data_IF_669820596551
#
_entry.id   IF_669820596551
#
_cell.length_a   1.000
_cell.length_b   1.000
_cell.length_c   1.000
_cell.angle_alpha   90.00
_cell.angle_beta   90.00
_cell.angle_gamma   90.00
#
_symmetry.space_group_name_H-M   'P 1'
#
loop_
_entity.id
_entity.type
_entity.pdbx_description
1 polymer ?
#
# COMPACT_ATOMS: atom_id res chain seq x y z
N UNK A 1 4.71 24.24 -24.03
CA UNK A 1 4.99 23.17 -23.24
C UNK A 1 6.39 22.34 -24.47
N UNK A 2 6.90 21.53 -24.62
CA UNK A 2 7.60 20.63 -25.67
C UNK A 2 7.23 19.43 -25.20
N UNK A 3 7.25 18.45 -27.10
CA UNK A 3 6.96 17.00 -26.57
C UNK A 3 7.68 16.34 -25.38
N UNK A 4 8.74 16.53 -24.81
CA UNK A 4 9.84 15.91 -24.24
C UNK A 4 9.02 16.55 -22.60
N UNK A 5 8.60 17.51 -22.58
CA UNK A 5 7.89 18.28 -21.17
C UNK A 5 6.71 17.11 -21.03
N UNK A 6 5.97 16.85 -21.75
CA UNK A 6 4.52 16.35 -21.95
C UNK A 6 5.01 14.98 -21.75
N UNK A 7 5.63 14.40 -22.42
CA UNK A 7 5.86 13.13 -21.84
C UNK A 7 6.76 12.65 -20.49
N UNK A 8 7.18 13.60 -20.07
CA UNK A 8 7.98 13.43 -18.83
C UNK A 8 6.76 13.86 -17.83
N UNK A 9 5.64 14.44 -17.60
CA UNK A 9 4.23 14.75 -16.98
C UNK A 9 3.51 13.40 -17.32
N UNK A 10 3.41 12.82 -18.24
CA UNK A 10 2.76 11.25 -18.27
C UNK A 10 3.72 10.55 -17.61
N UNK A 11 4.96 9.92 -17.66
CA UNK A 11 5.25 9.45 -17.04
C UNK A 11 6.01 9.10 -15.45
N UNK A 12 5.88 11.02 -15.33
CA UNK A 12 6.01 11.15 -13.92
C UNK A 12 5.04 10.45 -12.94
N UNK A 13 5.07 9.61 -11.57
CA UNK A 13 4.71 9.31 -11.12
C UNK A 13 3.52 10.20 -9.69
N UNK A 14 1.82 10.45 -9.67
CA UNK A 14 1.39 11.63 -9.16
C UNK A 14 2.18 11.13 -7.42
N UNK A 15 2.76 10.08 -6.77
CA UNK A 15 3.42 10.34 -5.47
C UNK A 15 4.34 8.81 -5.38
N UNK A 16 4.37 8.14 -4.43
CA UNK A 16 5.29 6.97 -4.04
C UNK A 16 5.15 6.92 -2.56
N UNK A 17 4.75 5.44 -2.77
CA UNK A 17 5.41 5.04 -1.44
C UNK A 17 6.67 4.35 -1.46
N UNK A 18 7.35 5.09 -0.38
CA UNK A 18 8.98 4.24 0.08
C UNK A 18 9.27 3.44 1.14
N UNK A 19 9.44 2.51 1.04
CA UNK A 19 9.44 1.37 1.89
C UNK A 19 10.74 1.92 2.86
N UNK A 20 10.41 1.62 4.16
CA UNK A 20 11.22 2.37 5.38
C UNK A 20 11.95 1.19 6.03
N UNK A 21 11.88 0.09 6.05
CA UNK A 21 12.18 -1.13 6.82
C UNK A 21 12.24 -2.49 5.91
N UNK A 22 13.24 -2.92 5.91
CA UNK A 22 13.79 -4.25 5.15
C UNK A 22 12.02 -5.44 5.42
N UNK A 23 11.18 -5.23 6.15
CA UNK A 23 10.29 -5.89 6.03
C UNK A 23 9.17 -5.42 4.96
N UNK A 24 9.06 -4.14 5.13
CA UNK A 24 7.94 -3.36 4.49
C UNK A 24 9.15 -3.43 2.66
N UNK A 25 9.76 -2.90 2.83
CA UNK A 25 10.18 -3.65 1.26
C UNK A 25 10.55 -5.35 0.77
N UNK A 26 10.49 -6.09 1.51
CA UNK A 26 10.27 -7.58 1.11
C UNK A 26 8.54 -7.99 1.14
N UNK A 27 7.53 -6.93 1.94
CA UNK A 27 6.32 -7.04 1.97
C UNK A 27 5.53 -6.62 0.14
N UNK A 28 6.69 -5.73 -0.57
CA UNK A 28 6.19 -4.81 -1.71
C UNK A 28 6.74 -6.57 -3.15
N UNK A 29 5.94 -6.75 -3.83
CA UNK A 29 5.71 -7.82 -5.10
C UNK A 29 6.95 -7.15 -5.66
N UNK A 30 8.02 -7.98 -5.90
CA UNK A 30 9.41 -7.60 -6.58
C UNK A 30 9.34 -6.36 -8.28
N UNK A 31 8.12 -6.98 -8.96
CA UNK A 31 7.52 -6.36 -10.49
C UNK A 31 7.58 -5.25 -9.94
N UNK A 32 7.04 -4.78 -9.07
CA UNK A 32 6.30 -3.41 -8.37
C UNK A 32 7.00 -2.17 -7.71
N UNK A 33 8.67 -2.80 -7.37
CA UNK A 33 9.21 -2.23 -6.60
C UNK A 33 10.52 -1.85 -7.45
N UNK A 34 10.36 -0.57 -7.11
CA UNK A 34 11.50 0.38 -7.65
C UNK A 34 12.52 1.15 -6.74
N UNK A 35 13.87 0.59 -6.30
CA UNK A 35 14.37 0.92 -5.58
C UNK A 35 14.24 1.43 -4.29
N UNK A 36 13.33 0.37 -4.02
CA UNK A 36 12.42 0.50 -2.50
C UNK A 36 10.91 1.28 -2.33
N UNK A 37 10.52 1.57 -3.77
CA UNK A 37 9.77 2.12 -4.04
C UNK A 37 8.78 2.13 -4.93
N UNK A 38 7.45 2.51 -4.29
CA UNK A 38 5.98 1.78 -5.26
C UNK A 38 5.58 3.23 -6.00
N UNK A 39 5.08 3.24 -6.98
CA UNK A 39 4.42 3.82 -7.82
C UNK A 39 3.12 4.16 -7.87
N UNK A 40 2.30 5.26 -7.36
CA UNK A 40 1.10 5.90 -7.72
C UNK A 40 0.61 6.74 -8.71
N UNK A 41 -0.03 5.92 -9.59
CA UNK A 41 0.04 6.67 -10.92
C UNK A 41 -1.26 7.14 -11.15
N UNK A 42 -2.57 6.80 -9.99
CA UNK A 42 -3.59 6.98 -10.08
C UNK A 42 -4.17 7.15 -8.75
N UNK A 43 -5.53 7.64 -8.26
CA UNK A 43 -6.51 7.68 -7.37
C UNK A 43 -7.59 7.54 -7.51
N UNK A 44 -8.54 6.91 -6.64
CA UNK A 44 -7.59 6.22 -5.58
C UNK A 44 -6.86 5.31 -5.95
N UNK A 45 -5.64 4.85 -4.75
CA UNK A 45 -4.99 3.85 -4.74
C UNK A 45 -4.94 2.73 -3.17
N UNK A 46 -5.33 1.55 -4.20
CA UNK A 46 -5.72 0.35 -3.15
C UNK A 46 -4.99 -0.05 -2.69
N UNK A 47 -4.27 0.01 -1.47
CA UNK A 47 -3.70 -1.58 -0.61
C UNK A 47 -4.21 -2.35 -0.01
N UNK A 48 -3.89 -3.69 0.08
CA UNK A 48 -4.33 -4.94 0.99
C UNK A 48 -3.28 -6.03 0.94
N UNK A 49 -3.37 -6.79 1.44
CA UNK A 49 -2.30 -8.17 2.08
C UNK A 49 -2.83 -8.92 0.02
N UNK A 50 -1.99 -9.74 0.54
CA UNK A 50 -1.85 -10.99 -0.80
C UNK A 50 -2.13 -12.12 0.01
N UNK A 51 -3.54 -12.30 0.05
CA UNK A 51 -3.86 -13.40 0.71
C UNK A 51 -3.83 -15.05 0.13
N UNK A 52 -2.79 -15.13 -1.41
CA UNK A 52 -2.36 -16.04 -1.81
C UNK A 52 -0.56 -16.66 -1.93
N UNK A 53 -0.35 -15.94 -0.64
CA UNK A 53 1.13 -16.70 -0.37
C UNK A 53 0.68 -17.26 1.07
N UNK A 54 1.06 -18.93 0.40
CA UNK A 54 1.30 -19.76 1.42
C UNK A 54 2.81 -20.51 1.92
N UNK A 55 2.99 -20.80 3.30
CA UNK A 55 4.35 -21.05 3.28
C UNK A 55 4.05 -22.79 3.26
N UNK A 56 5.08 -23.18 2.06
CA UNK A 56 4.70 -24.61 2.01
C UNK A 56 6.31 -25.03 2.03
N UNK A 57 6.42 -26.10 2.87
CA UNK A 57 8.05 -26.86 3.29
C UNK A 57 9.15 -25.62 3.37
N UNK A 58 9.13 -24.30 4.25
CA UNK A 58 9.52 -23.07 4.06
C UNK A 58 9.89 -22.59 3.56
N UNK A 59 9.48 -22.62 2.37
CA UNK A 59 8.98 -21.44 1.23
C UNK A 59 8.08 -20.90 0.91
N UNK A 60 7.80 -19.40 1.06
CA UNK A 60 6.51 -18.74 0.22
C UNK A 60 6.21 -19.37 -0.94
N UNK A 61 5.23 -20.19 -0.90
CA UNK A 61 4.67 -20.32 -2.03
C UNK A 61 3.70 -19.28 -2.50
N UNK A 62 3.76 -18.50 -3.46
CA UNK A 62 2.65 -17.66 -4.46
C UNK A 62 2.08 -18.85 -4.90
N UNK A 63 0.42 -19.09 -4.63
CA UNK A 63 -0.49 -19.63 -5.56
C UNK A 63 -0.66 -19.23 -7.10
N UNK A 64 -0.32 -19.73 -8.21
CA UNK A 64 -0.87 -19.07 -9.10
C UNK A 64 -2.16 -18.61 -8.89
N UNK A 65 -2.77 -17.68 -9.95
CA UNK A 65 -4.25 -17.43 -9.73
C UNK A 65 -4.65 -18.63 -10.47
N UNK A 66 -5.62 -18.92 -10.15
CA UNK A 66 -6.50 -19.65 -10.54
C UNK A 66 -7.04 -19.20 -11.84
N UNK A 67 -7.17 -19.53 -13.00
CA UNK A 67 -7.69 -19.05 -14.14
C UNK A 67 -8.64 -17.88 -14.07
N UNK A 68 -8.25 -16.69 -14.24
CA UNK A 68 -9.00 -15.20 -14.39
C UNK A 68 -10.63 -15.64 -13.88
N UNK A 69 -10.87 -15.50 -12.62
CA UNK A 69 -12.34 -15.87 -11.87
C UNK A 69 -13.13 -14.59 -12.91
N UNK A 70 -12.90 -13.49 -13.51
CA UNK A 70 -13.58 -12.83 -13.95
C UNK A 70 -13.70 -11.85 -12.62
N UNK A 71 -13.02 -11.47 -11.51
CA UNK A 71 -13.12 -10.58 -10.50
C UNK A 71 -11.90 -9.94 -10.50
N UNK A 72 -12.31 -8.27 -10.85
CA UNK A 72 -11.73 -7.34 -10.98
C UNK A 72 -10.47 -7.20 -9.68
N UNK A 73 -9.49 -7.05 -9.93
CA UNK A 73 -8.17 -6.77 -8.58
C UNK A 73 -8.48 -5.66 -7.51
N UNK A 74 -9.34 -6.21 -6.26
CA UNK A 74 -9.83 -5.25 -5.25
C UNK A 74 -8.37 -3.90 -4.64
N UNK A 75 -6.98 -4.19 -4.95
CA UNK A 75 -6.19 -3.56 -4.95
C UNK A 75 -4.96 -3.17 -6.04
N UNK A 76 -4.41 -2.13 -5.94
CA UNK A 76 -3.63 -1.82 -6.73
C UNK A 76 -2.00 -2.42 -6.17
N UNK A 77 -1.86 -2.24 -5.09
CA UNK A 77 -1.02 -2.89 -4.20
C UNK A 77 -1.32 -4.00 -3.17
N UNK A 78 -0.77 -4.99 -3.84
CA UNK A 78 -1.03 -6.52 -2.88
C UNK A 78 0.23 -6.87 -2.24
N UNK A 79 0.05 -6.79 -0.45
CA UNK A 79 1.55 -6.21 0.32
C UNK A 79 1.40 -7.93 0.75
N UNK A 80 2.68 -8.29 0.64
CA UNK A 80 2.83 -9.68 1.52
C UNK A 80 3.17 -9.49 2.88
N UNK A 81 2.16 -10.26 3.51
CA UNK A 81 2.15 -10.26 4.88
C UNK A 81 2.85 -11.50 5.63
N UNK A 82 3.37 -11.58 6.26
CA UNK A 82 4.49 -13.10 6.87
C UNK A 82 4.09 -12.81 8.38
N UNK A 83 4.07 -11.77 8.92
CA UNK A 83 4.04 -12.05 10.47
C UNK A 83 2.82 -12.38 11.21
N UNK A 84 2.67 -12.74 12.09
CA UNK A 84 1.95 -13.79 12.82
C UNK A 84 1.96 -13.39 14.19
N UNK A 85 0.31 -12.72 14.61
CA UNK A 85 -0.62 -12.05 13.81
C UNK A 85 -0.29 -11.34 12.36
N UNK A 86 -1.19 -11.55 11.47
CA UNK A 86 -1.34 -10.59 10.46
C UNK A 86 -1.50 -9.09 10.99
N UNK A 87 -0.60 -8.50 10.36
CA UNK A 87 -1.62 -6.97 10.41
C UNK A 87 -1.88 -6.57 9.10
N UNK A 88 -1.72 -7.16 8.43
CA UNK A 88 -2.14 -6.05 6.72
C UNK A 88 -3.77 -7.16 6.10
N UNK A 89 -4.88 -6.63 5.97
CA UNK A 89 -5.99 -6.90 6.06
C UNK A 89 -6.33 -7.04 4.57
N UNK A 90 -6.77 -7.87 3.92
CA UNK A 90 -6.97 -8.26 2.10
C UNK A 90 -7.56 -7.10 1.48
N UNK A 91 -8.11 -6.23 2.04
CA UNK A 91 -8.73 -4.39 1.86
C UNK A 91 -8.30 -3.60 3.07
N UNK A 92 -7.09 -3.26 3.13
CA UNK A 92 -6.45 -2.27 4.33
C UNK A 92 -6.75 -0.72 4.31
N UNK A 93 -5.98 -0.08 3.43
CA UNK A 93 -6.47 1.13 2.64
C UNK A 93 -6.66 1.39 1.94
N UNK A 94 -7.37 2.63 1.16
CA UNK A 94 -6.67 3.56 -0.13
C UNK A 94 -6.15 4.73 0.57
N UNK A 95 -5.65 5.52 -0.29
CA UNK A 95 -5.10 7.02 -0.83
C UNK A 95 -6.00 7.57 -1.86
N UNK A 96 -6.45 8.66 -1.28
CA UNK A 96 -7.65 9.53 -2.46
C UNK A 96 -6.74 10.70 -2.48
N UNK A 97 -7.10 11.22 -3.04
CA UNK A 97 -7.10 12.92 -3.56
C UNK A 97 -8.23 13.69 -3.87
N UNK A 98 -8.71 14.04 -2.67
CA UNK A 98 -9.30 15.31 -2.66
C UNK A 98 -8.94 16.59 -3.41
N UNK A 99 -9.13 17.21 -4.49
CA UNK A 99 -8.50 18.50 -4.77
C UNK A 99 -6.99 18.61 -5.01
N UNK A 100 -6.52 19.28 -4.02
CA UNK A 100 -5.08 19.77 -3.57
C UNK A 100 -4.62 18.69 -2.43
N UNK A 101 -5.11 17.99 -1.43
CA UNK A 101 -5.20 17.22 -0.12
C UNK A 101 -5.39 15.55 -0.50
N UNK A 102 -4.30 15.21 0.00
CA UNK A 102 -4.44 13.57 0.20
C UNK A 102 -4.77 12.98 1.05
N UNK A 103 -5.80 12.07 1.14
CA UNK A 103 -6.34 11.18 1.71
C UNK A 103 -6.44 9.73 2.30
N UNK A 104 -5.60 9.73 3.57
CA UNK A 104 -5.51 8.28 3.92
C UNK A 104 -6.61 7.30 4.62
N UNK A 105 -7.77 6.61 3.94
CA UNK A 105 -9.26 6.00 3.91
C UNK A 105 -9.04 4.59 4.68
N UNK A 106 -8.90 4.21 5.60
CA UNK A 106 -8.88 2.88 6.15
C UNK A 106 -10.25 2.59 5.23
N UNK A 107 -10.16 0.93 5.00
CA UNK A 107 -11.09 0.41 4.16
C UNK A 107 -11.42 -0.67 5.18
N UNK A 108 -11.75 -0.83 6.58
CA UNK A 108 -12.45 -1.25 7.67
C UNK A 108 -11.58 -2.34 7.95
N UNK A 109 -10.55 -2.02 8.36
CA UNK A 109 -9.10 -3.05 8.25
C UNK A 109 -9.39 -3.43 9.76
N UNK A 110 -8.70 -4.93 9.97
CA UNK A 110 -8.71 -5.19 11.65
C UNK A 110 -7.94 -5.03 12.22
N UNK A 111 -6.70 -4.17 12.08
CA UNK A 111 -5.45 -3.47 12.63
C UNK A 111 -5.36 -1.78 12.31
N UNK A 112 -6.30 -1.29 11.48
CA UNK A 112 -5.83 0.25 11.40
C UNK A 112 -4.51 0.55 10.61
N UNK A 113 -4.23 1.57 10.42
CA UNK A 113 -2.98 2.60 9.88
C UNK A 113 -2.85 3.39 10.58
N UNK A 114 -2.08 3.77 11.17
CA UNK A 114 -0.92 5.07 11.86
C UNK A 114 -0.55 5.87 10.76
N UNK A 115 -0.70 7.34 10.52
CA UNK A 115 0.24 8.18 10.36
C UNK A 115 1.00 8.78 11.14
N UNK A 116 2.33 8.92 11.43
CA UNK A 116 2.94 9.29 12.55
C UNK A 116 2.57 8.81 13.85
N UNK A 117 2.09 9.39 15.00
CA UNK A 117 1.17 9.33 16.27
C UNK A 117 -0.03 9.24 15.99
N UNK A 118 -0.53 9.19 15.04
CA UNK A 118 -2.19 9.47 15.01
C UNK A 118 -3.14 8.10 14.61
N UNK A 119 -4.03 7.54 15.17
CA UNK A 119 -4.40 5.81 14.40
C UNK A 119 -5.96 5.90 13.69
N UNK A 120 -5.43 5.86 12.35
CA UNK A 120 -6.93 5.50 11.48
C UNK A 120 -7.39 4.14 11.42
N UNK A 121 -8.90 3.99 12.01
CA UNK A 121 -9.48 2.51 11.98
C UNK A 121 -8.86 1.38 12.69
N UNK A 122 -9.04 0.57 12.55
CA UNK A 122 -8.70 -0.53 13.12
C UNK A 122 -10.32 -1.59 14.17
N UNK A 123 -10.33 -2.72 14.12
CA UNK A 123 -11.87 -3.01 14.59
C UNK A 123 -12.36 -3.23 13.58
N UNK A 124 -12.63 -2.86 12.36
CA UNK A 124 -13.05 -2.61 11.05
C UNK A 124 -14.49 -1.36 11.93
N UNK A 125 -13.86 -0.65 11.94
CA UNK A 125 -14.59 0.70 12.26
C UNK A 125 -14.07 1.51 10.75
N UNK A 126 -13.31 1.55 10.31
CA UNK A 126 -12.94 2.32 9.64
C UNK A 126 -12.34 3.85 9.69
N UNK A 127 -11.88 4.51 8.62
CA UNK A 127 -11.89 6.37 9.50
C UNK A 127 -10.72 6.86 8.28
N UNK A 128 -10.62 8.03 7.96
CA UNK A 128 -9.77 8.74 7.27
C UNK A 128 -9.34 10.04 8.04
N UNK A 129 -7.44 10.07 7.62
CA UNK A 129 -7.07 11.28 7.65
C UNK A 129 -6.46 11.86 6.85
N UNK A 130 -6.12 12.83 6.53
CA UNK A 130 -5.08 14.11 5.70
C UNK A 130 -3.66 13.40 5.70
N UNK A 131 -3.37 13.40 4.71
CA UNK A 131 -1.89 13.30 4.89
C UNK A 131 -0.88 14.00 3.68
N UNK A 132 0.11 13.94 4.56
CA UNK A 132 1.08 15.25 3.79
C UNK A 132 2.30 14.23 2.93
N UNK A 133 3.01 15.25 1.88
CA UNK A 133 4.90 14.87 1.89
C UNK A 133 5.48 14.75 2.88
N UNK A 134 6.06 13.74 2.76
CA UNK A 134 6.74 12.67 3.73
C UNK A 134 6.00 12.00 5.15
N UNK A 135 4.82 12.20 5.39
CA UNK A 135 4.43 11.62 6.33
C UNK A 135 4.61 9.94 6.52
N UNK A 136 4.46 9.05 7.47
CA UNK A 136 5.48 7.88 7.74
C UNK A 136 3.60 7.44 7.57
N UNK A 137 3.36 6.41 7.00
CA UNK A 137 2.20 5.07 7.45
C UNK A 137 2.97 4.16 7.93
N UNK A 138 2.68 3.46 9.05
CA UNK A 138 2.82 2.38 9.72
C UNK A 138 1.05 1.47 9.09
N UNK A 139 1.79 0.63 8.17
CA UNK A 139 0.19 -0.92 8.38
C UNK A 139 0.06 -1.74 9.25
N UNK A 140 -1.35 -1.43 10.30
CA UNK A 140 -1.42 -2.56 11.03
C UNK A 140 -1.14 -1.93 12.53
N UNK A 141 -0.64 -3.00 13.52
CA UNK A 141 -0.48 -3.04 14.23
C UNK A 141 0.33 -2.00 15.22
N UNK A 142 0.86 -2.11 16.16
CA UNK A 142 1.19 -0.41 16.71
C UNK A 142 2.66 -1.33 16.79
N UNK A 143 3.58 -2.61 16.63
CA UNK A 143 4.71 -2.48 16.44
C UNK A 143 4.38 -3.50 15.08
N UNK A 144 3.92 -2.43 13.99
CA UNK A 144 4.08 -3.25 13.01
C UNK A 144 5.33 -3.57 12.07
N UNK A 145 6.14 -4.06 11.53
CA UNK A 145 7.34 -3.76 10.26
C UNK A 145 7.13 -2.67 9.30
N UNK A 146 5.64 -2.82 8.75
CA UNK A 146 5.21 -2.22 7.33
C UNK A 146 4.88 -0.61 7.79
N UNK A 147 6.57 -0.30 7.39
CA UNK A 147 6.56 1.29 7.39
C UNK A 147 6.74 1.80 6.05
N UNK A 148 6.02 3.09 5.42
CA UNK A 148 6.13 3.65 4.21
C UNK A 148 6.08 5.04 4.35
N UNK A 149 6.70 5.97 3.75
CA UNK A 149 6.99 7.40 3.40
C UNK A 149 5.81 7.92 2.42
N UNK A 150 5.33 8.01 2.11
CA UNK A 150 4.43 8.77 1.18
C UNK A 150 5.30 9.88 0.71
N UNK A 151 5.49 10.11 -0.51
CA UNK A 151 6.05 11.46 -1.28
C UNK A 151 5.61 11.84 -2.51
N UNK A 152 5.42 13.14 -2.38
CA UNK A 152 4.64 13.82 -3.74
C UNK A 152 5.67 14.26 -4.64
N UNK A 153 5.09 14.18 -5.85
CA UNK A 153 6.00 14.27 -7.14
C UNK A 153 5.29 14.93 -8.04
#
# INVERSE_FOLDING_TARGET
MNEKDSILQILTPKAVLKAMSPEAAASIPQVLLEQGMVRITRFPFKVGRESRVREFEGKMVRLERDKFDGREPSNDLYLIDVAQPLHISREHFQIEREGSEYMLVDRNSACGVSVGSVRVGGRDSGGRIQIEDGDIIAIGAADTPYHFKFIVL
#
